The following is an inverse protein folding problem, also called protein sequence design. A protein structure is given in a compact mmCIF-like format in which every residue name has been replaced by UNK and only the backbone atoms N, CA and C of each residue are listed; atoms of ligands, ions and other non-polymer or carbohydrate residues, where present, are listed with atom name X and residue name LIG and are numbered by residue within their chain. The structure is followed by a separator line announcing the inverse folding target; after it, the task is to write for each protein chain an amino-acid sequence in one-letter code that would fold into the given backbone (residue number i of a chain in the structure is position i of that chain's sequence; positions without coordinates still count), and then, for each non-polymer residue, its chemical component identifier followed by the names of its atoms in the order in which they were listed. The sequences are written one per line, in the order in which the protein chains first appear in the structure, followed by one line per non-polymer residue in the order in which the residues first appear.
data_IF_573012529068
#
_entry.id   IF_573012529068
#
_cell.length_a   1.000
_cell.length_b   1.000
_cell.length_c   1.000
_cell.angle_alpha   90.00
_cell.angle_beta   90.00
_cell.angle_gamma   90.00
#
_symmetry.space_group_name_H-M   'P 1'
#
loop_
_entity.id
_entity.type
_entity.pdbx_description
1 polymer ?
#
# COMPACT_ATOMS: atom_id res chain seq x y z
N UNK A 1 -20.72 -16.86 4.97
CA UNK A 1 -19.52 -17.05 3.98
C UNK A 1 -20.24 -17.64 2.73
N UNK A 2 -19.14 -17.03 2.02
CA UNK A 2 -19.69 -17.25 0.89
C UNK A 2 -19.13 -18.76 0.32
N UNK A 3 -20.04 -19.29 -1.09
CA UNK A 3 -19.77 -20.49 -1.74
C UNK A 3 -18.42 -20.28 -2.05
N UNK A 4 -17.79 -19.28 -2.58
CA UNK A 4 -16.52 -19.37 -3.05
C UNK A 4 -15.35 -19.14 -1.83
N UNK A 5 -15.51 -18.76 -0.74
CA UNK A 5 -14.51 -18.51 0.24
C UNK A 5 -14.06 -20.13 0.78
N UNK A 6 -15.48 -21.06 0.87
CA UNK A 6 -15.35 -22.29 1.36
C UNK A 6 -14.70 -23.17 0.70
N UNK A 7 -14.49 -22.78 -1.17
CA UNK A 7 -14.22 -23.62 -2.07
C UNK A 7 -12.52 -23.25 -2.13
N UNK A 8 -11.72 -21.74 -1.79
CA UNK A 8 -10.48 -21.44 -1.45
C UNK A 8 -9.92 -21.64 -0.28
N UNK A 9 -10.94 -22.50 0.90
CA UNK A 9 -10.62 -22.37 2.27
C UNK A 9 -8.92 -23.73 2.34
N UNK A 10 -8.05 -22.85 3.03
CA UNK A 10 -6.97 -23.70 2.92
C UNK A 10 -6.79 -24.76 4.34
N UNK A 11 -6.57 -26.08 3.88
CA UNK A 11 -5.80 -27.12 4.86
C UNK A 11 -4.40 -26.36 5.52
N UNK A 12 -3.05 -25.85 4.97
CA UNK A 12 -1.96 -25.46 5.30
C UNK A 12 -1.99 -24.10 4.97
N UNK A 13 -1.44 -23.38 5.75
CA UNK A 13 -0.56 -21.72 5.68
C UNK A 13 0.54 -21.87 6.15
N UNK A 14 1.34 -21.46 5.21
CA UNK A 14 2.95 -21.39 5.44
C UNK A 14 2.97 -20.09 5.00
N UNK A 15 3.65 -19.10 5.88
CA UNK A 15 3.99 -17.47 5.47
C UNK A 15 5.35 -17.48 6.90
N UNK A 16 6.17 -16.40 5.87
CA UNK A 16 7.08 -15.67 6.48
C UNK A 16 7.38 -14.20 6.03
N UNK A 17 8.03 -14.02 6.78
CA UNK A 17 8.02 -12.12 6.93
C UNK A 17 6.73 -11.28 8.15
N UNK A 18 6.71 -10.65 7.93
CA UNK A 18 6.08 -9.68 8.89
C UNK A 18 4.09 -9.81 8.58
N UNK A 19 2.96 -9.23 9.57
CA UNK A 19 1.89 -9.35 9.34
C UNK A 19 1.64 -8.94 7.81
N UNK A 20 0.59 -9.48 6.72
CA UNK A 20 -0.13 -8.97 5.85
C UNK A 20 -0.66 -7.38 5.92
N UNK A 21 -0.62 -7.10 5.17
CA UNK A 21 -1.79 -5.41 5.19
C UNK A 21 -2.55 -5.61 5.43
N UNK A 22 -3.14 -6.46 4.55
CA UNK A 22 -4.74 -6.58 4.49
C UNK A 22 -5.40 -7.33 5.49
N UNK A 23 -6.70 -6.33 6.10
CA UNK A 23 -7.22 -7.03 7.08
C UNK A 23 -7.93 -8.33 6.87
N UNK A 24 -8.61 -7.93 5.59
CA UNK A 24 -9.69 -9.13 4.97
C UNK A 24 -8.83 -10.63 4.89
N UNK A 25 -7.63 -10.82 4.19
CA UNK A 25 -6.63 -11.80 4.47
C UNK A 25 -6.75 -12.32 6.15
N UNK A 26 -6.36 -11.54 6.71
CA UNK A 26 -6.21 -11.75 8.26
C UNK A 26 -7.41 -12.28 8.94
N UNK A 27 -8.87 -11.76 8.87
CA UNK A 27 -9.97 -12.32 8.77
C UNK A 27 -10.44 -13.30 8.48
N UNK A 28 -9.60 -13.87 6.95
CA UNK A 28 -10.49 -14.99 6.26
C UNK A 28 -9.55 -15.84 6.79
N UNK A 29 -7.93 -15.85 7.08
CA UNK A 29 -7.60 -16.90 7.72
C UNK A 29 -7.97 -17.46 9.02
N UNK A 30 -8.07 -16.86 9.54
CA UNK A 30 -8.75 -16.86 11.47
C UNK A 30 -9.64 -17.32 11.52
N UNK A 31 -10.72 -16.81 10.57
CA UNK A 31 -12.22 -17.88 10.12
C UNK A 31 -11.82 -19.25 9.69
N UNK A 32 -10.93 -19.84 8.92
CA UNK A 32 -11.17 -20.75 8.55
C UNK A 32 -10.17 -21.57 9.01
N UNK A 33 -10.40 -22.38 10.45
CA UNK A 33 -9.28 -23.29 11.09
C UNK A 33 -8.55 -24.51 10.32
N UNK A 34 -6.80 -24.51 10.20
CA UNK A 34 -6.57 -24.69 9.20
C UNK A 34 -4.90 -25.06 9.94
N UNK A 35 -4.13 -25.88 9.63
CA UNK A 35 -2.75 -25.68 10.12
C UNK A 35 -1.78 -24.07 9.30
N UNK A 36 -1.22 -23.94 10.53
CA UNK A 36 -0.79 -22.85 10.16
C UNK A 36 1.00 -22.72 10.29
N UNK A 37 1.92 -22.92 9.63
CA UNK A 37 3.69 -22.82 9.61
C UNK A 37 4.24 -21.48 10.09
N UNK A 38 4.80 -21.04 10.48
CA UNK A 38 5.67 -19.62 10.57
C UNK A 38 6.79 -19.85 10.03
N UNK A 39 7.46 -19.58 9.14
CA UNK A 39 9.27 -19.56 8.67
C UNK A 39 9.75 -18.12 9.04
N UNK A 40 10.56 -18.34 9.91
CA UNK A 40 11.43 -17.17 9.87
C UNK A 40 12.78 -17.13 10.93
N UNK A 41 13.69 -16.27 10.73
CA UNK A 41 15.30 -16.50 11.27
C UNK A 41 15.31 -16.33 13.12
N UNK A 42 14.04 -15.69 13.03
CA UNK A 42 13.45 -15.44 14.69
C UNK A 42 13.20 -16.30 15.20
N UNK A 43 13.29 -16.79 16.78
CA UNK A 43 12.84 -17.91 17.58
C UNK A 43 10.86 -17.15 17.94
N UNK A 44 10.67 -16.07 17.88
CA UNK A 44 9.48 -15.39 18.07
C UNK A 44 8.19 -15.91 17.77
N UNK A 45 7.27 -16.45 18.54
CA UNK A 45 6.35 -16.85 18.52
C UNK A 45 5.16 -15.79 18.01
N UNK A 46 5.38 -15.31 16.91
CA UNK A 46 4.04 -14.40 15.90
C UNK A 46 3.04 -15.16 15.42
N UNK A 47 2.03 -15.65 16.29
CA UNK A 47 0.89 -15.68 16.00
C UNK A 47 -0.03 -14.71 15.02
N UNK A 48 0.04 -14.38 13.90
CA UNK A 48 -0.60 -13.92 13.18
C UNK A 48 -1.92 -13.79 12.93
N UNK A 49 -2.48 -15.07 12.84
CA UNK A 49 -3.75 -15.83 12.84
C UNK A 49 -4.23 -16.56 13.53
N UNK A 50 -3.65 -16.38 14.44
CA UNK A 50 -4.77 -17.45 15.56
C UNK A 50 -4.47 -18.42 15.63
N UNK A 51 -4.06 -19.57 15.46
CA UNK A 51 -3.76 -20.81 15.12
C UNK A 51 -2.10 -21.50 14.47
N UNK A 52 -1.38 -20.51 14.81
CA UNK A 52 0.17 -21.22 14.67
C UNK A 52 0.43 -22.50 15.11
N UNK A 53 0.06 -23.32 14.43
CA UNK A 53 0.90 -24.95 14.64
C UNK A 53 2.52 -25.10 14.53
N UNK A 54 2.99 -24.97 13.57
CA UNK A 54 4.54 -25.08 13.75
C UNK A 54 5.22 -23.41 13.20
N UNK A 55 6.61 -23.31 14.00
CA UNK A 55 7.50 -22.32 13.99
C UNK A 55 9.17 -22.88 13.30
N UNK A 56 9.26 -22.32 12.17
CA UNK A 56 10.51 -22.67 11.36
C UNK A 56 11.27 -21.90 11.29
N UNK A 57 12.01 -22.19 12.62
CA UNK A 57 13.61 -21.07 12.88
C UNK A 57 14.44 -21.20 11.36
N UNK A 58 14.30 -21.07 10.00
CA UNK A 58 15.27 -20.73 9.41
C UNK A 58 15.22 -19.75 8.58
N UNK A 59 15.96 -19.50 7.64
CA UNK A 59 16.02 -18.70 6.27
C UNK A 59 14.55 -18.61 5.38
N UNK A 60 13.73 -18.28 4.78
CA UNK A 60 12.60 -18.52 3.87
C UNK A 60 13.21 -19.37 2.86
N UNK A 61 13.99 -18.63 2.08
CA UNK A 61 14.56 -19.55 0.92
C UNK A 61 15.03 -20.63 1.61
N UNK A 62 15.32 -21.01 2.36
CA UNK A 62 15.81 -22.99 2.31
C UNK A 62 14.57 -23.80 3.01
N UNK A 63 13.33 -22.98 3.45
CA UNK A 63 12.34 -23.52 4.07
C UNK A 63 11.35 -23.61 2.51
N UNK A 64 11.66 -22.69 1.51
CA UNK A 64 10.63 -22.81 0.37
C UNK A 64 11.48 -24.08 -0.77
N UNK A 65 12.98 -23.87 -0.71
CA UNK A 65 13.32 -24.59 -1.16
C UNK A 65 13.37 -26.09 -1.09
N UNK A 66 12.84 -26.64 0.24
CA UNK A 66 13.07 -28.27 1.00
C UNK A 66 11.16 -28.32 0.19
N UNK A 67 10.32 -27.56 0.63
CA UNK A 67 9.03 -27.87 0.42
C UNK A 67 8.68 -27.76 -1.26
N UNK A 68 9.58 -26.96 -2.26
CA UNK A 68 9.62 -26.97 -3.83
C UNK A 68 9.99 -28.65 -3.91
N UNK A 69 10.66 -29.08 -3.38
CA UNK A 69 11.12 -30.64 -3.54
C UNK A 69 10.51 -31.44 -3.51
N UNK A 70 9.12 -31.19 -2.61
CA UNK A 70 8.28 -32.19 -2.28
C UNK A 70 7.41 -32.65 -3.80
N UNK A 71 6.88 -33.72 -3.34
CA UNK A 71 6.27 -34.03 -4.57
C UNK A 71 4.80 -33.95 -4.49
N UNK A 72 4.77 -32.85 -6.13
CA UNK A 72 3.49 -32.61 -6.44
C UNK A 72 2.09 -33.29 -5.94
N UNK A 73 1.18 -32.80 -5.49
CA UNK A 73 -0.13 -33.62 -5.16
C UNK A 73 -0.93 -33.26 -6.08
N UNK A 74 -1.81 -33.98 -6.70
CA UNK A 74 -2.91 -33.49 -7.61
C UNK A 74 -4.00 -32.61 -7.22
N UNK A 75 -4.12 -31.86 -7.69
CA UNK A 75 -5.22 -31.00 -7.12
C UNK A 75 -5.58 -29.29 -7.97
N UNK A 76 -6.91 -28.90 -7.83
CA UNK A 76 -7.67 -27.48 -8.88
C UNK A 76 -7.20 -26.50 -7.76
N UNK A 77 -6.82 -26.87 -6.68
CA UNK A 77 -6.66 -25.44 -5.78
C UNK A 77 -5.84 -24.47 -5.89
N UNK A 78 -4.79 -24.57 -6.94
CA UNK A 78 -4.19 -23.40 -7.89
C UNK A 78 -5.16 -22.71 -9.14
N UNK A 79 -5.99 -23.64 -9.73
CA UNK A 79 -6.61 -23.13 -10.76
C UNK A 79 -7.77 -22.15 -9.79
N UNK A 80 -7.97 -22.77 -8.65
CA UNK A 80 -9.33 -21.63 -8.62
C UNK A 80 -9.05 -21.07 -7.64
N UNK A 81 -7.90 -20.63 -7.12
CA UNK A 81 -7.03 -19.08 -7.16
C UNK A 81 -6.96 -18.54 -8.12
N UNK A 82 -6.59 -18.78 -9.02
CA UNK A 82 -6.60 -18.38 -10.58
C UNK A 82 -7.52 -18.01 -11.08
N UNK A 83 -8.86 -18.44 -10.87
CA UNK A 83 -10.35 -17.88 -11.10
C UNK A 83 -10.76 -16.85 -10.84
N UNK A 84 -10.84 -16.95 -9.20
CA UNK A 84 -10.89 -16.08 -8.75
C UNK A 84 -9.91 -14.79 -8.50
N UNK A 85 -8.65 -14.75 -8.72
CA UNK A 85 -7.70 -13.59 -9.07
C UNK A 85 -8.04 -12.95 -10.72
N UNK A 86 -8.50 -13.54 -11.21
CA UNK A 86 -9.22 -13.27 -12.81
C UNK A 86 -10.58 -12.58 -12.31
N UNK A 87 -11.18 -13.05 -11.60
CA UNK A 87 -12.74 -12.18 -11.11
C UNK A 87 -12.27 -11.51 -10.67
N UNK A 88 -11.95 -11.26 -9.37
CA UNK A 88 -11.36 -10.13 -9.05
C UNK A 88 -10.73 -8.93 -9.83
N UNK A 89 -9.67 -9.13 -10.69
CA UNK A 89 -9.21 -8.01 -11.50
C UNK A 89 -10.24 -7.41 -12.53
N UNK A 90 -10.97 -8.50 -13.12
CA UNK A 90 -12.41 -8.33 -13.62
C UNK A 90 -12.89 -7.16 -13.13
N UNK A 91 -13.68 -7.29 -11.77
CA UNK A 91 -14.38 -6.49 -10.58
C UNK A 91 -13.52 -5.18 -10.63
N UNK A 92 -12.24 -5.14 -10.40
CA UNK A 92 -11.16 -4.34 -9.91
C UNK A 92 -11.46 -3.21 -11.29
N UNK A 93 -11.25 -3.72 -12.61
CA UNK A 93 -11.42 -2.52 -14.04
C UNK A 93 -12.66 -1.61 -13.61
N UNK A 94 -13.81 -2.91 -13.71
CA UNK A 94 -15.33 -2.34 -13.82
C UNK A 94 -15.88 -0.94 -12.74
N UNK A 95 -15.13 -1.88 -11.62
CA UNK A 95 -14.98 -0.52 -10.46
C UNK A 95 -14.53 0.90 -10.87
N UNK A 96 -13.28 0.97 -11.33
CA UNK A 96 -12.27 1.95 -11.78
C UNK A 96 -12.99 2.57 -12.22
N UNK A 97 -13.47 1.54 -13.80
CA UNK A 97 -14.64 2.62 -14.94
C UNK A 97 -15.47 3.13 -14.36
N UNK A 98 -15.86 2.81 -13.25
CA UNK A 98 -17.36 3.82 -13.02
C UNK A 98 -17.18 4.56 -11.47
N UNK A 99 -16.23 4.53 -11.28
CA UNK A 99 -15.42 5.64 -9.72
C UNK A 99 -15.40 6.76 -10.42
N UNK A 100 -15.84 7.58 -9.58
CA UNK A 100 -15.49 9.13 -9.72
C UNK A 100 -14.23 9.23 -9.29
N UNK A 101 -13.77 10.61 -9.75
CA UNK A 101 -12.10 10.90 -9.19
C UNK A 101 -12.03 10.85 -7.79
N UNK A 102 -11.17 9.95 -7.23
CA UNK A 102 -10.69 9.38 -5.47
C UNK A 102 -9.23 9.05 -5.91
N UNK A 103 -8.90 9.06 -4.54
CA UNK A 103 -7.41 8.28 -4.60
C UNK A 103 -7.31 6.52 -4.99
N UNK A 104 -8.66 6.22 -5.01
CA UNK A 104 -8.24 4.75 -5.45
C UNK A 104 -7.84 4.75 -7.04
N UNK A 105 -8.93 5.58 -8.10
CA UNK A 105 -8.19 6.09 -9.36
C UNK A 105 -7.21 6.35 -9.56
N UNK A 106 -6.87 7.57 -8.72
CA UNK A 106 -5.44 8.28 -8.82
C UNK A 106 -4.23 7.43 -8.59
N UNK A 107 -4.19 6.22 -7.65
CA UNK A 107 -3.45 5.42 -7.17
C UNK A 107 -2.88 4.14 -8.44
N UNK A 108 -4.12 3.98 -9.03
CA UNK A 108 -4.19 2.88 -9.88
C UNK A 108 -3.66 3.34 -11.05
N UNK A 109 -4.14 4.63 -11.64
CA UNK A 109 -2.84 5.54 -12.88
C UNK A 109 -1.90 5.66 -12.56
N UNK A 110 -1.17 5.73 -10.87
CA UNK A 110 0.26 5.77 -11.04
C UNK A 110 0.66 4.41 -10.85
N UNK A 111 0.52 3.37 -10.45
CA UNK A 111 0.74 2.23 -9.91
C UNK A 111 1.03 1.56 -11.32
N UNK A 112 0.21 2.26 -12.34
CA UNK A 112 0.45 1.49 -14.00
C UNK A 112 1.38 2.08 -14.91
N UNK A 113 2.23 3.52 -14.49
CA UNK A 113 2.89 3.96 -14.87
C UNK A 113 4.09 4.07 -14.00
N UNK A 114 4.61 3.64 -12.96
CA UNK A 114 5.73 3.67 -12.42
C UNK A 114 6.82 2.87 -13.13
N UNK A 115 7.92 3.26 -13.13
CA UNK A 115 9.03 2.67 -13.92
C UNK A 115 9.35 1.18 -13.31
N UNK A 116 9.87 0.66 -13.84
CA UNK A 116 10.77 -0.75 -13.18
C UNK A 116 12.06 -0.27 -12.88
N UNK A 117 13.01 -1.47 -11.75
CA UNK A 117 13.82 -0.85 -11.22
C UNK A 117 13.71 0.16 -10.16
N UNK A 118 12.28 0.92 -9.99
CA UNK A 118 12.25 1.91 -8.95
C UNK A 118 12.45 0.99 -7.46
N UNK A 119 12.78 1.56 -6.31
CA UNK A 119 12.51 1.69 -4.94
C UNK A 119 11.10 2.13 -4.28
N UNK A 120 9.70 1.55 -4.18
CA UNK A 120 8.61 2.15 -4.05
C UNK A 120 8.34 2.00 -2.58
N UNK A 121 7.97 3.50 -2.10
CA UNK A 121 7.81 3.42 -0.55
C UNK A 121 6.77 3.49 -0.04
N UNK A 122 6.09 2.96 1.08
CA UNK A 122 4.77 3.20 0.71
C UNK A 122 4.15 4.05 2.60
N UNK A 123 3.86 4.74 3.12
CA UNK A 123 3.37 5.41 4.23
C UNK A 123 2.12 4.47 4.48
N UNK A 124 1.65 4.48 5.82
CA UNK A 124 0.58 3.71 6.08
C UNK A 124 -0.48 4.55 5.96
N UNK A 125 -2.00 4.14 6.65
CA UNK A 125 -2.96 4.65 6.24
C UNK A 125 -3.31 4.07 4.92
N UNK A 126 -4.26 4.87 4.41
CA UNK A 126 -4.60 4.75 2.77
C UNK A 126 -3.22 4.39 1.55
N UNK A 127 -2.35 4.92 1.95
CA UNK A 127 -1.43 4.85 0.76
C UNK A 127 -0.77 3.36 0.31
N UNK A 128 -0.34 2.84 1.78
CA UNK A 128 -0.12 1.21 1.65
C UNK A 128 -1.27 0.12 1.11
N UNK A 129 -2.57 0.92 1.44
CA UNK A 129 -3.88 -0.52 1.13
C UNK A 129 -4.35 -0.38 -0.08
N UNK A 130 -3.85 1.06 -0.55
CA UNK A 130 -4.10 1.43 -2.21
C UNK A 130 -3.40 0.84 -3.11
N UNK A 131 -1.94 0.76 -2.87
CA UNK A 131 -1.25 0.17 -3.73
C UNK A 131 -1.25 -1.39 -3.75
N UNK A 132 -1.58 -1.92 -2.35
CA UNK A 132 -2.04 -3.43 -2.58
C UNK A 132 -3.00 -3.74 -3.33
N UNK A 133 -4.35 -3.03 -2.94
CA UNK A 133 -5.33 -2.93 -4.21
C UNK A 133 -5.08 -3.00 -5.76
N UNK A 134 -4.29 -2.13 -5.93
CA UNK A 134 -4.06 -1.44 -7.36
C UNK A 134 -2.96 -2.47 -8.04
N UNK A 135 -1.65 -2.70 -7.48
CA UNK A 135 -0.75 -3.32 -7.37
C UNK A 135 0.69 -2.25 -8.48
N UNK A 136 1.45 -2.87 -8.74
CA UNK A 136 2.77 -2.50 -9.47
C UNK A 136 3.62 -3.60 -9.58
N UNK A 137 3.21 -4.53 -10.70
CA UNK A 137 3.91 -5.78 -10.59
C UNK A 137 5.04 -5.42 -11.25
N UNK A 138 5.55 -4.57 -12.04
CA UNK A 138 6.47 -3.95 -12.85
C UNK A 138 7.78 -3.72 -11.61
N UNK A 139 7.38 -3.03 -10.21
CA UNK A 139 8.20 -2.47 -9.36
C UNK A 139 8.40 -3.91 -8.60
N UNK A 140 10.03 -4.27 -8.20
CA UNK A 140 10.24 -5.47 -7.81
C UNK A 140 10.49 -5.04 -6.18
N UNK A 141 10.45 -3.73 -5.53
CA UNK A 141 11.03 -3.52 -4.44
C UNK A 141 9.90 -2.46 -3.80
N UNK A 142 9.13 -3.16 -2.77
CA UNK A 142 7.90 -2.56 -2.35
C UNK A 142 8.59 -2.32 -0.58
N UNK A 143 7.93 -1.38 -0.34
CA UNK A 143 8.58 -0.64 1.18
C UNK A 143 7.58 0.04 2.07
N UNK A 144 7.72 -0.72 3.47
CA UNK A 144 6.76 0.08 4.36
C UNK A 144 7.29 0.10 5.86
N UNK A 145 7.20 0.93 6.62
CA UNK A 145 7.03 0.99 8.38
C UNK A 145 6.01 -0.05 8.65
N UNK A 146 6.25 -1.56 8.46
CA UNK A 146 4.92 -1.92 9.35
C UNK A 146 5.54 -2.29 10.31
N UNK A 147 6.02 -2.32 11.68
CA UNK A 147 6.29 -2.42 12.54
C UNK A 147 4.86 -2.57 13.58
N UNK A 148 5.30 -0.88 13.92
CA UNK A 148 4.10 0.03 14.90
C UNK A 148 2.71 0.36 13.58
N UNK A 149 3.13 0.28 12.69
CA UNK A 149 2.22 1.15 11.45
C UNK A 149 1.93 2.45 11.35
N UNK A 150 2.91 3.71 12.35
CA UNK A 150 2.64 4.53 12.37
C UNK A 150 2.87 5.76 11.10
N UNK A 151 2.26 6.50 10.62
CA UNK A 151 2.14 8.00 10.23
C UNK A 151 3.48 8.61 10.12
N UNK A 152 4.37 8.31 11.19
CA UNK A 152 5.63 9.01 11.55
C UNK A 152 6.81 7.66 10.42
N UNK A 153 7.75 8.57 10.23
CA UNK A 153 8.82 7.81 9.68
C UNK A 153 9.11 7.50 8.46
N UNK A 154 8.23 7.71 7.20
CA UNK A 154 7.97 6.98 5.60
C UNK A 154 8.90 7.83 5.19
N UNK A 155 9.39 9.45 5.55
CA UNK A 155 9.46 10.14 4.76
C UNK A 155 11.09 10.18 5.05
N UNK A 156 11.40 10.17 6.41
CA UNK A 156 12.76 9.84 6.72
C UNK A 156 13.36 8.15 6.08
N UNK A 157 12.97 7.62 5.70
CA UNK A 157 12.93 5.98 5.75
C UNK A 157 13.52 6.35 4.17
N UNK A 158 12.43 6.79 2.80
CA UNK A 158 12.83 6.85 1.98
C UNK A 158 13.28 7.78 1.51
N UNK A 159 13.72 8.69 2.24
CA UNK A 159 14.63 9.68 2.53
C UNK A 159 16.59 8.72 2.66
N UNK A 160 16.55 7.99 3.50
CA UNK A 160 17.45 7.49 3.56
C UNK A 160 17.81 6.46 2.71
N UNK A 161 16.61 5.58 2.07
CA UNK A 161 16.85 4.82 0.98
C UNK A 161 17.15 5.83 -0.09
N UNK A 162 16.97 6.82 -0.62
CA UNK A 162 17.25 7.26 -2.04
C UNK A 162 18.59 7.71 -1.78
N UNK A 163 19.22 7.90 -0.62
CA UNK A 163 20.69 8.21 -0.39
C UNK A 163 21.58 6.80 -0.53
N UNK A 164 21.40 5.92 0.37
CA UNK A 164 21.71 4.64 0.07
C UNK A 164 21.82 4.06 -1.46
N UNK A 165 20.92 4.27 -1.86
CA UNK A 165 20.60 3.71 -3.50
C UNK A 165 21.37 3.73 -4.65
N UNK A 166 21.74 2.23 -5.08
CA UNK A 166 22.77 2.39 -5.97
C UNK A 166 22.80 3.21 -7.30
N UNK A 167 23.30 3.80 -8.22
CA UNK A 167 23.52 4.82 -9.25
C UNK A 167 22.69 4.51 -10.01
N UNK A 168 21.43 5.72 -10.35
CA UNK A 168 20.76 5.43 -11.33
C UNK A 168 19.29 4.79 -10.76
N UNK A 169 19.44 4.18 -9.76
CA UNK A 169 17.90 4.14 -9.50
C UNK A 169 17.34 4.60 -8.69
N UNK A 170 16.00 5.57 -8.80
CA UNK A 170 14.98 6.64 -7.79
C UNK A 170 14.22 5.70 -7.12
N UNK A 171 13.89 6.40 -5.77
CA UNK A 171 12.91 6.15 -4.68
C UNK A 171 11.60 6.66 -4.98
N UNK A 172 10.29 6.14 -5.12
CA UNK A 172 9.44 7.23 -5.08
C UNK A 172 8.64 6.57 -3.71
N UNK A 173 8.16 7.71 -2.90
CA UNK A 173 7.69 7.51 -1.79
C UNK A 173 6.09 7.97 -2.42
N UNK A 174 5.00 7.12 -1.60
CA UNK A 174 3.64 7.44 -2.22
C UNK A 174 3.33 7.54 -0.53
N UNK A 175 2.63 8.78 -0.18
CA UNK A 175 2.66 9.46 0.80
C UNK A 175 1.10 9.97 1.23
N UNK A 176 0.27 9.91 2.62
CA UNK A 176 -0.94 11.14 2.64
C UNK A 176 -0.12 12.23 3.15
N UNK A 177 -0.85 13.31 3.35
CA UNK A 177 -0.61 14.74 3.97
C UNK A 177 -0.16 14.45 4.95
N UNK A 178 -1.14 14.26 6.09
CA UNK A 178 -0.82 14.21 7.18
C UNK A 178 0.30 13.08 7.60
N UNK A 179 1.23 12.56 7.08
CA UNK A 179 2.33 11.76 7.10
C UNK A 179 3.16 12.05 6.82
N UNK A 180 3.14 12.64 5.83
CA UNK A 180 4.67 13.61 5.00
C UNK A 180 4.51 14.83 6.32
N UNK A 181 3.32 15.30 6.66
CA UNK A 181 3.70 16.52 7.72
C UNK A 181 4.13 16.21 9.33
N UNK A 182 3.57 14.88 9.76
CA UNK A 182 4.58 14.34 10.35
C UNK A 182 6.29 13.89 10.73
N UNK A 183 6.56 13.73 9.14
CA UNK A 183 7.93 13.59 9.12
C UNK A 183 8.45 14.62 8.07
N UNK A 184 8.03 15.68 8.35
CA UNK A 184 8.45 16.46 7.25
C UNK A 184 9.64 16.82 7.51
N UNK A 185 10.43 17.27 9.33
CA UNK A 185 11.64 17.85 8.91
C UNK A 185 12.98 16.56 8.47
N UNK A 186 12.56 15.71 8.38
CA UNK A 186 13.67 14.58 7.48
C UNK A 186 14.49 15.14 6.31
N UNK A 187 13.49 16.20 5.40
CA UNK A 187 13.85 17.29 4.47
C UNK A 187 14.80 18.52 4.55
N UNK A 188 14.98 18.65 5.76
CA UNK A 188 15.68 19.25 6.29
C UNK A 188 17.19 19.14 6.37
N UNK A 189 17.90 18.77 5.17
CA UNK A 189 19.60 18.02 5.38
C UNK A 189 19.71 18.71 4.51
N UNK A 190 21.04 18.82 4.33
CA UNK A 190 22.33 18.98 3.49
C UNK A 190 22.34 17.66 2.65
N UNK A 191 22.02 16.79 2.72
CA UNK A 191 22.18 15.23 2.21
C UNK A 191 21.59 15.46 1.16
N UNK A 192 21.95 14.46 -0.03
CA UNK A 192 22.04 14.87 -1.30
C UNK A 192 20.67 13.48 -1.46
N UNK A 193 19.86 13.90 -1.90
CA UNK A 193 18.41 13.02 -2.39
C UNK A 193 17.89 13.66 -3.86
N UNK A 194 19.05 13.40 -4.31
CA UNK A 194 18.13 13.99 -5.61
C UNK A 194 17.72 12.86 -6.85
N UNK A 195 17.87 11.81 -5.99
CA UNK A 195 16.94 10.61 -6.50
C UNK A 195 15.39 9.82 -5.71
N UNK A 196 15.33 11.14 -4.90
CA UNK A 196 13.65 10.43 -4.07
C UNK A 196 12.57 11.82 -4.94
N UNK A 197 10.98 11.03 -5.10
CA UNK A 197 10.02 11.55 -5.58
C UNK A 197 9.02 11.51 -4.44
N UNK A 198 8.77 12.40 -4.28
CA UNK A 198 7.61 12.09 -3.50
C UNK A 198 5.78 12.24 -4.01
N UNK A 199 4.72 11.58 -3.77
CA UNK A 199 3.90 11.55 -4.37
C UNK A 199 3.03 11.83 -3.23
N UNK A 200 2.19 12.73 -2.63
CA UNK A 200 1.57 13.09 -1.66
C UNK A 200 0.06 13.18 -1.94
N UNK A 201 -0.56 11.94 -1.27
CA UNK A 201 -2.40 12.10 -1.34
C UNK A 201 -2.88 13.33 -0.26
N UNK A 202 -3.46 14.09 -1.27
CA UNK A 202 -3.88 15.07 -0.39
C UNK A 202 -5.82 14.96 -0.67
N UNK A 203 -5.84 14.53 0.62
CA UNK A 203 -7.48 14.30 0.80
C UNK A 203 -7.62 14.64 1.82
N UNK A 204 -6.98 16.21 2.87
CA UNK A 204 -7.13 16.93 3.71
C UNK A 204 -6.97 15.93 5.23
N UNK A 205 -5.85 14.95 5.06
CA UNK A 205 -6.00 14.62 6.57
C UNK A 205 -5.75 13.35 6.83
N UNK A 206 -6.64 12.58 7.62
CA UNK A 206 -6.44 11.14 8.35
C UNK A 206 -8.00 10.53 7.33
N UNK A 207 -7.88 10.71 5.88
CA UNK A 207 -8.83 9.62 5.39
C UNK A 207 -9.19 8.51 5.79
N UNK A 208 -8.24 7.24 6.49
CA UNK A 208 -8.47 6.33 6.97
C UNK A 208 -9.40 6.30 7.94
N UNK A 209 -9.45 7.22 8.53
CA UNK A 209 -10.66 7.17 9.79
C UNK A 209 -12.16 7.10 8.94
N UNK A 210 -11.99 7.94 7.82
CA UNK A 210 -13.45 7.86 7.83
C UNK A 210 -14.02 6.21 7.13
N UNK A 211 -12.79 5.95 6.33
CA UNK A 211 -13.20 4.26 5.64
C UNK A 211 -13.56 3.41 7.01
N UNK A 212 -13.00 3.38 8.06
CA UNK A 212 -13.38 2.58 9.14
C UNK A 212 -14.81 2.89 10.02
N UNK A 213 -15.75 1.78 9.50
CA UNK A 213 -17.06 1.87 10.49
C UNK A 213 -16.98 2.67 11.81
N UNK A 214 -16.11 2.49 12.47
CA UNK A 214 -16.09 2.54 13.91
C UNK A 214 -15.69 4.21 14.43
N UNK A 215 -14.69 4.52 13.74
CA UNK A 215 -15.02 6.13 13.17
C UNK A 215 -15.13 6.98 12.51
N UNK A 216 -15.57 6.57 11.45
CA UNK A 216 -16.81 6.72 10.33
C UNK A 216 -17.68 7.21 11.01
N UNK A 217 -18.26 6.85 11.85
CA UNK A 217 -19.79 7.13 12.51
C UNK A 217 -19.59 8.26 12.97
N UNK A 218 -18.23 8.31 14.11
CA UNK A 218 -18.23 9.44 14.98
C UNK A 218 -18.56 11.28 14.96
N UNK A 219 -19.25 11.90 15.68
CA UNK A 219 -19.18 13.05 15.04
C UNK A 219 -18.00 13.69 15.32
N UNK A 220 -17.30 13.52 16.15
CA UNK A 220 -15.79 13.84 16.40
C UNK A 220 -14.37 13.64 15.14
N UNK A 221 -15.51 13.20 14.56
CA UNK A 221 -14.28 12.62 12.93
C UNK A 221 -13.23 13.58 12.22
N UNK A 222 -14.11 14.73 12.09
CA UNK A 222 -13.10 15.64 11.37
C UNK A 222 -12.67 16.38 11.73
N UNK A 223 -12.85 17.12 13.33
CA UNK A 223 -11.88 17.89 14.46
C UNK A 223 -10.74 16.71 14.88
N UNK A 224 -10.76 15.60 15.37
CA UNK A 224 -9.99 15.29 16.34
C UNK A 224 -8.85 13.64 15.39
N UNK A 225 -10.11 13.10 14.34
CA UNK A 225 -9.62 12.10 13.43
C UNK A 225 -8.76 12.67 12.23
N UNK A 226 -9.72 13.64 11.51
CA UNK A 226 -9.14 13.76 9.88
C UNK A 226 -7.87 15.03 10.35
N UNK A 227 -7.80 15.68 11.28
CA UNK A 227 -7.43 16.96 11.47
C UNK A 227 -6.63 17.75 10.28
N UNK A 228 -7.53 18.64 9.77
CA UNK A 228 -7.13 19.48 8.54
C UNK A 228 -5.72 19.93 8.75
N UNK A 229 -4.79 19.70 8.04
CA UNK A 229 -3.88 20.90 7.94
C UNK A 229 -3.76 21.80 7.09
N UNK A 230 -3.22 23.35 7.43
CA UNK A 230 -3.00 24.68 7.03
C UNK A 230 -2.34 24.47 5.93
N UNK A 231 -0.64 23.69 5.87
CA UNK A 231 0.25 24.28 4.70
C UNK A 231 -0.15 23.77 3.93
N UNK A 232 -0.11 24.59 2.63
CA UNK A 232 0.20 23.66 1.00
C UNK A 232 1.23 23.00 0.59
N UNK A 233 1.38 21.78 0.57
CA UNK A 233 1.95 21.00 -0.26
C UNK A 233 3.06 21.63 -1.02
N UNK A 234 2.66 22.41 -2.27
CA UNK A 234 3.69 23.92 -2.53
C UNK A 234 4.78 24.32 -1.84
N UNK A 235 4.05 25.16 -0.49
CA UNK A 235 5.10 25.69 -0.02
C UNK A 235 6.19 24.61 0.57
N UNK A 236 6.08 23.69 1.20
CA UNK A 236 6.77 22.20 1.61
C UNK A 236 7.79 22.00 0.34
N UNK A 237 7.41 21.40 -0.80
CA UNK A 237 7.79 21.90 -1.99
C UNK A 237 8.91 22.30 -2.56
N UNK A 238 8.83 24.06 -2.38
CA UNK A 238 9.61 25.08 -2.41
C UNK A 238 10.51 25.52 -1.43
N UNK A 239 10.35 25.24 0.12
CA UNK A 239 11.11 25.26 0.89
C UNK A 239 12.49 24.13 0.81
N UNK A 240 11.99 23.47 0.46
CA UNK A 240 13.34 21.73 0.61
C UNK A 240 14.03 21.54 -0.90
N UNK A 241 13.21 22.48 -1.89
CA UNK A 241 14.24 22.87 -3.25
C UNK A 241 13.32 21.51 -4.18
N UNK A 242 12.21 21.14 -4.24
CA UNK A 242 11.29 20.19 -4.60
C UNK A 242 11.05 20.82 -5.72
N UNK A 243 11.18 20.13 -7.35
CA UNK A 243 10.25 20.40 -8.24
C UNK A 243 8.61 19.83 -7.77
N UNK A 244 7.84 20.97 -8.25
CA UNK A 244 6.45 20.78 -7.73
C UNK A 244 5.59 20.56 -9.12
N UNK A 245 4.69 19.49 -8.55
CA UNK A 245 3.66 19.33 -9.37
C UNK A 245 2.02 18.62 -8.89
N UNK A 246 0.71 19.11 -9.65
CA UNK A 246 -0.17 19.17 -9.19
C UNK A 246 -0.92 18.38 -10.04
N UNK A 247 -2.38 17.72 -9.44
CA UNK A 247 -3.14 17.46 -10.03
C UNK A 247 -4.29 17.19 -9.41
N UNK A 248 -5.77 17.52 -9.92
CA UNK A 248 -7.29 17.43 -9.06
C UNK A 248 -7.69 17.02 -10.16
N UNK A 249 -7.74 15.90 -11.10
CA UNK A 249 -8.53 14.96 -12.02
C UNK A 249 -7.47 14.11 -12.23
N UNK A 250 -8.27 12.78 -13.54
CA UNK A 250 -7.81 12.19 -13.81
C UNK A 250 -6.90 12.80 -15.10
N UNK A 251 -7.35 14.24 -15.87
CA UNK A 251 -6.91 14.22 -17.24
C UNK A 251 -5.17 15.00 -16.57
N UNK A 252 -5.66 16.01 -15.63
CA UNK A 252 -4.59 16.90 -15.02
C UNK A 252 -3.06 15.52 -14.68
N UNK A 253 -3.77 14.83 -13.96
CA UNK A 253 -2.86 13.76 -13.51
C UNK A 253 -2.01 12.74 -14.66
N UNK A 254 -2.83 12.60 -15.74
CA UNK A 254 -2.22 12.07 -16.92
C UNK A 254 -1.03 12.89 -17.93
N UNK A 255 -1.60 14.24 -18.18
CA UNK A 255 -0.50 15.47 -18.10
C UNK A 255 0.88 15.54 -17.43
N UNK A 256 0.66 15.45 -15.55
CA UNK A 256 1.30 15.75 -15.24
C UNK A 256 2.55 14.66 -14.56
N UNK A 257 1.72 13.68 -14.32
CA UNK A 257 2.80 12.14 -14.20
C UNK A 257 4.00 11.91 -14.72
N UNK A 258 3.69 11.67 -16.26
CA UNK A 258 5.13 11.44 -17.21
C UNK A 258 6.10 13.47 -17.06
N UNK A 259 5.60 14.21 -16.84
CA UNK A 259 7.03 14.91 -16.11
C UNK A 259 7.46 14.54 -15.01
N UNK A 260 6.74 14.45 -13.89
CA UNK A 260 6.97 14.24 -12.75
C UNK A 260 7.98 12.86 -12.20
N UNK A 261 7.33 11.87 -13.38
CA UNK A 261 8.60 10.60 -13.54
C UNK A 261 9.82 10.97 -14.13
N UNK A 262 10.00 11.98 -14.98
CA UNK A 262 11.05 12.35 -16.48
C UNK A 262 11.88 13.48 -15.17
N UNK A 263 11.34 14.28 -14.31
CA UNK A 263 12.24 15.55 -13.53
C UNK A 263 13.42 14.80 -12.81
N UNK A 264 14.72 15.45 -13.32
CA UNK A 264 16.13 14.68 -13.08
C UNK A 264 15.99 15.54 -11.30
N UNK A 265 15.73 16.22 -11.09
CA UNK A 265 15.47 16.90 -9.58
C UNK A 265 14.51 16.48 -8.36
N UNK A 266 14.61 16.49 -7.39
CA UNK A 266 13.92 15.57 -6.34
C UNK A 266 12.87 16.28 -7.06
N UNK A 267 11.51 15.50 -6.92
CA UNK A 267 10.52 16.45 -7.83
C UNK A 267 9.05 15.90 -6.10
N UNK A 268 7.84 16.29 -6.00
CA UNK A 268 6.44 16.63 -5.82
C UNK A 268 5.73 16.71 -6.21
N UNK A 269 4.28 15.36 -6.38
CA UNK A 269 3.48 15.46 -6.34
C UNK A 269 2.62 15.24 -5.89
N UNK A 270 1.89 16.39 -5.83
CA UNK A 270 0.30 16.84 -4.43
C UNK A 270 -0.78 16.00 -5.86
N UNK A 271 -1.40 15.13 -5.21
CA UNK A 271 -2.37 14.66 -5.81
C UNK A 271 -3.65 14.79 -4.96
N UNK A 272 -4.65 15.67 -5.12
CA UNK A 272 -5.88 16.28 -4.43
C UNK A 272 -6.85 15.38 -5.06
N UNK A 273 -8.04 14.83 -3.84
CA UNK A 273 -9.13 14.28 -3.87
C UNK A 273 -9.46 14.53 -2.26
N UNK A 274 -11.01 13.42 -2.35
CA UNK A 274 -11.90 14.57 -1.17
C UNK A 274 -11.99 13.19 -0.71
N UNK A 275 -11.77 13.06 1.04
CA UNK A 275 -12.06 12.14 1.97
C UNK A 275 -13.48 11.66 2.14
N UNK A 276 -14.50 12.30 1.76
CA UNK A 276 -15.93 11.24 1.99
C UNK A 276 -15.88 10.53 0.33
N UNK A 277 -15.62 11.43 -1.11
CA UNK A 277 -15.62 10.50 -1.90
C UNK A 277 -14.61 9.38 -2.15
N UNK A 278 -13.15 9.30 -1.42
CA UNK A 278 -12.81 7.80 -0.79
C UNK A 278 -13.49 7.07 -0.18
N UNK A 279 -13.45 7.63 0.93
CA UNK A 279 -14.29 6.64 1.55
C UNK A 279 -15.33 5.95 1.25
N UNK A 280 -16.37 6.55 0.51
CA UNK A 280 -17.63 6.02 -0.53
C UNK A 280 -17.41 5.29 -1.16
N UNK A 281 -16.48 5.66 -2.21
CA UNK A 281 -15.95 4.78 -3.42
C UNK A 281 -14.84 2.85 -2.98
N UNK A 282 -14.33 3.53 -1.47
CA UNK A 282 -13.79 2.11 -0.98
C UNK A 282 -15.05 1.18 -0.31
N UNK A 283 -15.69 1.91 0.04
CA UNK A 283 -17.38 1.34 0.71
C UNK A 283 -17.98 0.48 -0.46
N UNK A 284 -18.08 1.10 -1.33
CA UNK A 284 -18.86 0.41 -2.78
C UNK A 284 -17.75 -0.71 -3.37
N UNK A 285 -16.53 -0.35 -3.87
CA UNK A 285 -15.89 -1.23 -3.93
C UNK A 285 -15.59 -2.85 -3.25
N UNK A 286 -15.62 -2.54 -1.87
CA UNK A 286 -15.72 -3.99 -1.36
C UNK A 286 -16.98 -4.42 -1.12
N UNK A 287 -18.15 -3.76 -1.33
CA UNK A 287 -19.52 -4.62 -0.84
C UNK A 287 -19.76 -4.68 -2.12
N UNK A 288 -19.87 -4.78 -3.30
CA UNK A 288 -19.75 -5.08 -4.54
C UNK A 288 -19.44 -6.38 -5.05
N UNK A 289 -18.11 -6.80 -3.89
CA UNK A 289 -17.33 -8.15 -3.69
C UNK A 289 -18.16 -9.37 -3.21
N UNK A 290 -19.27 -9.12 -2.39
CA UNK A 290 -20.08 -9.85 -1.48
C UNK A 290 -21.85 -9.91 -1.76
N UNK A 291 -21.46 -9.72 -3.43
CA UNK A 291 -22.78 -9.93 -4.09
C UNK A 291 -22.34 -11.22 -5.73
#
# INVERSE_FOLDING_TARGET
MGCLEQQLAPELVIYAGGAPVSRRIKEYVRNHPCEQWRVGIDHNLIDTFMHLSCNIATEPEEAFSVLAAAKPVASHYAQRWAEAEMAAQNHHRKALAEAPWCSLVAVDQLCRQLPEGIALHLSNGLSVRLAQICGARQVGEWWSNRGTSGIDGSTSTALGASIAAAKGKNVILITGDMSLNYDLNALNTDLNYSRLKIVVMCNGGGGIFRFISTTGSLPELEEYMEVKHRTPISDFAHTFGFSYFAARDLRQLSDVLPQFLAEPAPAMLAIFTDSATDAQVLHDYYNRNKQ
#
